data_IF_825149470150
#
_entry.id   IF_825149470150
#
_cell.length_a   1.000
_cell.length_b   1.000
_cell.length_c   1.000
_cell.angle_alpha   90.00
_cell.angle_beta   90.00
_cell.angle_gamma   90.00
#
_symmetry.space_group_name_H-M   'P 1'
#
loop_
_entity.id
_entity.type
_entity.pdbx_description
1 polymer ?
#
# COMPACT_ATOMS: atom_id res chain seq x y z
N UNK A 1 26.84 16.60 19.04
CA UNK A 1 24.95 17.33 18.81
C UNK A 1 24.57 16.42 18.36
N UNK A 2 23.47 15.72 18.85
CA UNK A 2 23.26 14.14 18.67
C UNK A 2 21.76 14.41 18.41
N UNK A 3 20.94 13.82 17.52
CA UNK A 3 19.58 13.64 17.21
C UNK A 3 18.45 14.40 17.19
N UNK A 4 18.29 15.61 16.88
CA UNK A 4 17.54 16.41 16.55
C UNK A 4 16.29 16.41 15.35
N UNK A 5 17.01 15.69 14.42
CA UNK A 5 17.23 16.15 12.71
C UNK A 5 16.19 14.82 12.20
N UNK A 6 15.77 13.62 12.94
CA UNK A 6 14.84 12.88 12.18
C UNK A 6 13.56 12.93 12.82
N UNK A 7 12.97 13.75 13.15
CA UNK A 7 11.23 13.65 13.46
C UNK A 7 10.60 14.29 12.78
N UNK A 8 10.94 15.33 12.10
CA UNK A 8 10.14 16.23 10.94
C UNK A 8 10.21 14.93 9.51
N UNK A 9 10.77 14.20 9.09
CA UNK A 9 10.79 13.15 8.13
C UNK A 9 9.87 11.79 8.60
N UNK A 10 10.10 11.70 10.27
CA UNK A 10 9.01 10.83 10.36
C UNK A 10 7.63 11.13 10.12
N UNK A 11 7.21 12.56 11.10
CA UNK A 11 6.38 13.06 10.27
C UNK A 11 5.11 13.22 9.48
N UNK A 12 6.59 13.83 8.15
CA UNK A 12 6.34 13.92 6.76
C UNK A 12 5.94 12.34 6.35
N UNK A 13 6.50 11.23 6.92
CA UNK A 13 6.12 9.90 6.47
C UNK A 13 4.78 9.44 6.68
N UNK A 14 4.36 9.95 8.27
CA UNK A 14 3.38 9.42 8.73
C UNK A 14 1.66 10.46 8.03
N UNK A 15 2.14 11.80 7.40
CA UNK A 15 1.45 12.06 6.48
C UNK A 15 1.04 11.35 4.95
N UNK A 16 1.85 11.66 4.72
CA UNK A 16 1.90 10.33 3.49
C UNK A 16 1.13 9.22 3.57
N UNK A 17 1.51 8.36 4.87
CA UNK A 17 0.88 7.11 5.16
C UNK A 17 -0.93 7.57 5.09
N UNK A 18 -0.81 8.35 6.21
CA UNK A 18 -1.70 9.28 6.48
C UNK A 18 -3.02 9.36 4.95
N UNK A 19 -2.91 9.99 4.49
CA UNK A 19 -2.66 10.03 3.12
C UNK A 19 -3.51 9.08 2.19
N UNK A 20 -2.67 8.29 2.26
CA UNK A 20 -3.15 6.82 1.42
C UNK A 20 -4.21 6.19 1.62
N UNK A 21 -3.91 6.05 3.18
CA UNK A 21 -4.84 5.10 3.71
C UNK A 21 -6.43 5.54 3.81
N UNK A 22 -6.31 7.20 3.87
CA UNK A 22 -7.58 8.11 3.84
C UNK A 22 -8.17 8.26 2.16
N UNK A 23 -7.17 8.44 1.55
CA UNK A 23 -7.83 8.47 0.27
C UNK A 23 -8.11 6.36 -0.49
N UNK A 24 -7.29 5.65 0.02
CA UNK A 24 -8.39 4.23 -0.18
C UNK A 24 -9.63 4.42 0.61
N UNK A 25 -9.49 4.47 1.65
CA UNK A 25 -10.52 4.54 2.44
C UNK A 25 -12.28 5.51 1.91
N UNK A 26 -11.10 6.54 1.38
CA UNK A 26 -12.65 6.90 0.78
C UNK A 26 -12.85 6.74 -0.77
N UNK A 27 -11.81 6.29 -1.15
CA UNK A 27 -12.49 5.23 -2.79
C UNK A 27 -13.36 4.31 -2.61
N UNK A 28 -13.17 3.74 -1.53
CA UNK A 28 -13.26 2.53 -0.84
C UNK A 28 -14.99 2.78 -0.63
N UNK A 29 -15.23 3.91 0.31
CA UNK A 29 -16.19 4.38 0.90
C UNK A 29 -17.11 4.79 -0.10
N UNK A 30 -16.62 5.38 -1.50
CA UNK A 30 -17.98 6.18 -2.51
C UNK A 30 -18.49 4.53 -2.69
N UNK A 31 -19.56 5.07 -2.83
CA UNK A 31 -20.47 4.31 -3.94
C UNK A 31 -20.64 3.44 -5.43
N UNK A 32 -21.05 2.42 -5.76
CA UNK A 32 -20.83 1.76 -7.15
C UNK A 32 -20.94 2.81 -8.48
N UNK A 33 -21.68 3.94 -8.58
CA UNK A 33 -21.87 4.80 -9.30
C UNK A 33 -21.23 5.93 -9.62
N UNK A 34 -20.72 6.38 -7.74
CA UNK A 34 -19.71 7.69 -7.74
C UNK A 34 -18.51 7.66 -8.32
N UNK A 35 -18.56 6.54 -7.62
CA UNK A 35 -17.00 5.77 -8.05
C UNK A 35 -16.39 5.52 -9.55
N UNK A 36 -17.42 5.43 -10.31
CA UNK A 36 -17.45 5.33 -12.01
C UNK A 36 -17.21 6.42 -12.51
N UNK A 37 -18.41 7.49 -12.03
CA UNK A 37 -18.31 9.01 -12.27
C UNK A 37 -16.89 9.77 -12.44
N UNK A 38 -16.10 9.24 -10.72
CA UNK A 38 -15.09 10.03 -10.76
C UNK A 38 -14.00 9.76 -11.33
N UNK A 39 -14.50 8.26 -11.96
CA UNK A 39 -12.72 7.76 -13.09
C UNK A 39 -13.20 8.21 -14.28
N UNK A 40 -14.60 8.19 -14.99
CA UNK A 40 -14.65 7.99 -16.40
C UNK A 40 -14.18 8.71 -17.07
N UNK A 41 -13.51 9.92 -17.14
CA UNK A 41 -12.60 10.85 -17.97
C UNK A 41 -11.53 10.23 -18.52
N UNK A 42 -11.62 9.72 -16.96
CA UNK A 42 -9.79 9.05 -17.37
C UNK A 42 -9.60 7.37 -17.75
N UNK A 43 -10.31 6.76 -17.62
CA UNK A 43 -10.99 5.27 -18.06
C UNK A 43 -11.66 5.66 -19.60
N UNK A 44 -11.68 6.47 -20.23
CA UNK A 44 -12.16 7.05 -21.34
C UNK A 44 -10.67 7.35 -21.84
N UNK A 45 -10.13 7.75 -21.65
CA UNK A 45 -9.35 7.90 -22.47
C UNK A 45 -8.25 7.27 -22.56
N UNK A 46 -7.85 6.52 -21.27
CA UNK A 46 -7.25 5.27 -21.45
C UNK A 46 -7.56 4.18 -22.26
N UNK A 47 -8.90 4.05 -22.72
CA UNK A 47 -9.57 3.44 -23.41
C UNK A 47 -8.81 3.31 -24.87
N UNK A 48 -9.74 4.81 -25.03
CA UNK A 48 -9.24 5.44 -26.50
C UNK A 48 -7.65 5.08 -26.61
N UNK A 49 -6.60 5.30 -25.89
CA UNK A 49 -5.23 4.80 -25.76
C UNK A 49 -5.04 3.23 -26.33
N UNK A 50 -5.99 2.72 -25.29
CA UNK A 50 -5.52 0.82 -25.88
C UNK A 50 -6.30 0.70 -26.81
N UNK A 51 -7.31 0.68 -27.23
CA UNK A 51 -7.90 -0.04 -28.40
C UNK A 51 -8.48 0.54 -29.63
N UNK A 52 -7.69 1.87 -29.65
CA UNK A 52 -7.58 2.74 -31.37
C UNK A 52 -8.53 2.50 -32.10
N UNK A 53 -9.71 2.20 -31.75
CA UNK A 53 -10.61 2.09 -32.60
C UNK A 53 -11.99 2.67 -32.16
N UNK A 54 -13.05 3.71 -32.83
CA UNK A 54 -14.21 4.41 -32.68
C UNK A 54 -15.37 4.05 -32.12
N UNK A 55 -15.42 2.54 -31.59
CA UNK A 55 -16.74 1.55 -31.00
C UNK A 55 -16.25 0.98 -30.14
N UNK A 56 -15.98 1.39 -29.35
CA UNK A 56 -15.92 0.71 -27.92
C UNK A 56 -16.96 -0.33 -27.70
N UNK A 57 -17.66 -1.40 -27.70
CA UNK A 57 -18.67 -2.05 -26.62
C UNK A 57 -18.97 -1.92 -25.71
N UNK A 58 -20.05 -1.14 -25.28
CA UNK A 58 -20.15 -0.99 -23.44
C UNK A 58 -19.47 -2.37 -22.49
N UNK A 59 -19.45 -3.76 -23.01
CA UNK A 59 -18.99 -4.69 -22.28
C UNK A 59 -17.08 -4.61 -22.04
N UNK A 60 -16.51 -4.28 -23.40
CA UNK A 60 -15.43 -3.78 -23.25
C UNK A 60 -15.07 -2.77 -22.29
N UNK A 61 -15.96 -1.61 -22.21
CA UNK A 61 -15.69 -0.67 -21.65
C UNK A 61 -15.86 -0.90 -19.68
N UNK A 62 -16.83 -1.69 -19.48
CA UNK A 62 -17.03 -2.19 -18.44
C UNK A 62 -16.44 -3.36 -18.15
N UNK A 63 -15.59 -3.62 -18.57
CA UNK A 63 -14.17 -4.85 -18.01
C UNK A 63 -13.02 -4.00 -18.05
N UNK A 64 -12.73 -3.39 -18.99
CA UNK A 64 -11.28 -2.26 -18.73
C UNK A 64 -11.65 -1.36 -17.54
N UNK A 65 -12.91 -0.98 -17.38
CA UNK A 65 -12.95 -0.25 -15.97
C UNK A 65 -12.92 -1.11 -14.78
N UNK A 66 -13.49 -2.31 -14.57
CA UNK A 66 -13.03 -3.13 -13.81
C UNK A 66 -11.45 -3.64 -13.32
N UNK A 67 -10.78 -3.82 -14.94
CA UNK A 67 -9.34 -4.16 -14.68
C UNK A 67 -8.97 -3.07 -14.08
N UNK A 68 -8.78 -1.60 -14.32
CA UNK A 68 -8.49 -0.38 -13.69
C UNK A 68 -8.62 -0.03 -12.64
N UNK A 69 -9.67 -0.60 -11.95
CA UNK A 69 -10.03 -0.41 -10.74
C UNK A 69 -9.37 -1.69 -9.89
N UNK A 70 -9.14 -2.50 -10.31
CA UNK A 70 -8.45 -3.71 -9.70
C UNK A 70 -7.10 -3.44 -9.42
N UNK A 71 -6.26 -2.95 -10.20
CA UNK A 71 -4.92 -2.73 -10.68
C UNK A 71 -4.99 -1.34 -9.71
N UNK A 72 -5.32 -0.02 -9.78
CA UNK A 72 -5.66 0.63 -9.05
C UNK A 72 -5.93 0.08 -7.19
N UNK A 73 -5.79 -0.80 -7.10
CA UNK A 73 -6.41 -1.22 -5.93
C UNK A 73 -5.24 -1.85 -5.11
N UNK A 74 -4.43 -3.09 -6.38
CA UNK A 74 -3.72 -3.56 -6.32
C UNK A 74 -2.19 -2.41 -5.76
N UNK A 75 -2.10 -1.35 -6.56
CA UNK A 75 -0.73 -0.33 -6.64
C UNK A 75 -0.79 0.53 -5.66
N UNK A 76 -2.30 0.73 -5.01
CA UNK A 76 -2.48 1.53 -3.79
C UNK A 76 -2.28 1.01 -2.01
N UNK A 77 -2.69 -0.69 -2.26
CA UNK A 77 -2.21 -1.28 -0.75
C UNK A 77 -0.71 -1.38 -0.89
N UNK A 78 0.02 -2.37 -2.47
CA UNK A 78 1.25 -2.22 -2.29
C UNK A 78 1.87 -1.04 -1.68
N UNK A 79 1.87 0.34 -2.47
CA UNK A 79 2.08 1.80 -1.75
C UNK A 79 1.93 1.54 -0.17
N UNK A 80 0.63 1.61 0.26
CA UNK A 80 0.04 1.37 1.98
C UNK A 80 1.51 0.37 2.59
N UNK A 81 1.74 -0.60 2.20
CA UNK A 81 2.62 -1.71 2.54
C UNK A 81 4.23 -1.16 2.62
N UNK A 82 4.68 -1.03 1.41
CA UNK A 82 6.00 -0.35 1.41
C UNK A 82 5.86 0.98 2.21
N UNK A 83 5.04 1.97 2.31
CA UNK A 83 5.73 3.41 3.16
C UNK A 83 4.94 3.41 4.28
N UNK A 84 4.14 2.14 4.94
CA UNK A 84 3.46 1.97 6.29
C UNK A 84 4.87 0.79 7.08
N UNK A 85 5.12 0.31 6.33
CA UNK A 85 6.55 -0.15 6.97
C UNK A 85 7.74 0.64 7.31
N UNK A 86 7.93 1.14 6.20
CA UNK A 86 8.65 2.69 6.20
C UNK A 86 8.52 3.45 7.76
N UNK A 87 7.59 3.56 7.86
CA UNK A 87 6.70 4.73 8.79
C UNK A 87 6.99 4.38 9.87
N UNK A 88 6.09 2.89 10.27
CA UNK A 88 6.24 2.42 11.31
C UNK A 88 8.18 1.99 12.11
N UNK A 89 8.88 1.13 10.76
CA UNK A 89 10.04 1.14 11.54
C UNK A 89 10.81 2.32 11.74
N UNK A 90 10.34 3.34 11.15
CA UNK A 90 11.18 4.84 11.52
C UNK A 90 10.92 5.14 12.58
N UNK A 91 9.72 5.18 12.87
CA UNK A 91 8.71 5.52 14.41
C UNK A 91 9.29 4.92 15.45
N UNK A 92 9.80 3.56 15.40
CA UNK A 92 9.44 2.54 16.45
C UNK A 92 11.30 2.33 16.31
N UNK A 93 12.18 3.60 16.41
CA UNK A 93 13.55 3.14 16.21
C UNK A 93 14.09 2.20 17.75
N UNK A 94 13.56 2.55 19.00
CA UNK A 94 14.32 1.98 20.31
C UNK A 94 13.32 0.27 20.33
N UNK A 95 12.28 -0.12 19.85
CA UNK A 95 12.05 -1.55 20.17
C UNK A 95 12.66 -2.43 19.00
N UNK A 96 12.49 -3.58 19.67
CA UNK A 96 13.37 -5.22 18.67
C UNK A 96 12.52 -4.76 17.59
N UNK A 97 13.39 -5.39 16.43
CA UNK A 97 12.67 -5.36 14.92
C UNK A 97 12.28 -6.42 14.97
N UNK A 98 12.04 -7.63 15.66
CA UNK A 98 10.92 -8.82 15.60
C UNK A 98 9.43 -7.69 16.01
N UNK A 99 9.22 -6.91 17.02
CA UNK A 99 8.24 -6.73 17.78
C UNK A 99 7.85 -5.14 16.64
N UNK A 100 8.60 -4.69 15.98
CA UNK A 100 7.56 -3.67 15.12
C UNK A 100 7.55 -4.14 13.83
N UNK A 101 8.13 -5.56 13.52
CA UNK A 101 7.54 -6.22 12.15
C UNK A 101 6.13 -6.87 12.11
N UNK A 102 6.39 -7.66 14.02
CA UNK A 102 5.04 -7.76 14.10
C UNK A 102 3.61 -6.82 13.83
N UNK A 103 4.21 -5.89 14.73
CA UNK A 103 2.97 -4.59 14.41
C UNK A 103 2.75 -4.03 13.61
N UNK A 104 3.79 -3.95 12.61
CA UNK A 104 3.71 -3.68 11.33
C UNK A 104 2.51 -4.23 10.32
N UNK A 105 2.70 -5.84 10.28
CA UNK A 105 1.84 -6.84 9.78
C UNK A 105 0.90 -6.70 10.72
N UNK A 106 0.35 -6.75 11.54
CA UNK A 106 -1.07 -6.17 12.39
C UNK A 106 -1.43 -5.12 11.74
N UNK A 107 -0.86 -3.91 11.86
CA UNK A 107 -1.96 -2.75 11.03
C UNK A 107 -1.82 -2.85 9.49
N UNK A 108 -1.14 -3.67 8.83
CA UNK A 108 -1.37 -3.16 7.64
C UNK A 108 -2.60 -4.49 6.97
N UNK A 109 -3.15 -5.55 8.06
CA UNK A 109 -3.79 -6.29 7.91
C UNK A 109 -4.98 -5.80 8.25
N UNK A 110 -5.32 -4.86 9.19
CA UNK A 110 -6.46 -4.41 9.55
C UNK A 110 -6.47 -3.58 9.03
N UNK A 111 -5.97 -2.54 8.49
CA UNK A 111 -6.32 -1.44 7.16
C UNK A 111 -6.77 -2.69 5.84
N UNK A 112 -6.39 -3.30 5.64
CA UNK A 112 -6.68 -3.67 4.23
C UNK A 112 -8.18 -4.85 4.80
N UNK A 113 -8.27 -5.50 5.88
CA UNK A 113 -9.63 -5.99 6.11
C UNK A 113 -10.64 -5.21 6.40
N UNK A 114 -10.17 -3.81 6.78
CA UNK A 114 -11.29 -2.84 7.46
C UNK A 114 -11.82 -2.17 6.28
N UNK A 115 -10.91 -1.80 5.77
CA UNK A 115 -11.67 -1.25 4.46
C UNK A 115 -11.91 -1.83 2.90
N UNK A 116 -12.21 -3.19 3.69
CA UNK A 116 -12.84 -4.02 2.60
C UNK A 116 -14.59 -4.33 3.28
N UNK A 117 -14.10 -4.53 4.92
CA UNK A 117 -15.63 -5.21 5.82
C UNK A 117 -16.22 -3.48 5.78
N UNK A 118 -15.95 -2.74 5.78
CA UNK A 118 -16.60 -1.13 5.89
C UNK A 118 -17.92 -1.69 4.87
N UNK A 119 -17.25 -2.00 3.45
CA UNK A 119 -18.06 -1.48 2.99
C UNK A 119 -19.27 -1.94 2.45
N UNK A 120 -19.47 -3.36 3.64
CA UNK A 120 -21.37 -3.89 4.03
C UNK A 120 -22.02 -3.17 4.45
N UNK A 121 -21.56 -1.66 5.08
CA UNK A 121 -22.63 -0.61 5.60
C UNK A 121 -22.83 0.58 4.45
N UNK A 122 -22.56 0.56 2.91
CA UNK A 122 -22.53 0.92 2.02
C UNK A 122 -23.87 0.66 1.17
N UNK A 123 -24.97 1.15 0.80
CA UNK A 123 -26.18 0.77 -0.25
C UNK A 123 -25.20 0.54 -1.44
N UNK A 124 -25.56 -0.52 -2.35
CA UNK A 124 -24.88 -0.84 -3.31
C UNK A 124 -23.68 -1.74 -3.28
N UNK A 125 -23.18 -1.99 -2.30
CA UNK A 125 -21.63 -2.28 -2.29
C UNK A 125 -22.07 -3.71 -1.48
N UNK A 126 -21.24 -4.86 -2.03
CA UNK A 126 -21.13 -6.31 -1.61
C UNK A 126 -19.79 -6.59 -1.15
N UNK A 127 -19.57 -6.78 0.18
CA UNK A 127 -18.54 -7.69 0.24
C UNK A 127 -17.48 -8.66 -0.69
N UNK A 128 -16.68 -8.65 -1.07
CA UNK A 128 -15.96 -9.61 -2.03
C UNK A 128 -14.95 -9.64 -0.71
N UNK A 129 -14.83 -10.82 -0.70
CA UNK A 129 -13.70 -11.79 -0.37
C UNK A 129 -12.68 -12.11 -1.19
N UNK A 130 -12.63 -12.04 -2.19
CA UNK A 130 -11.55 -12.43 -3.31
C UNK A 130 -10.78 -11.17 -3.30
N UNK A 131 -11.44 -9.55 -3.54
CA UNK A 131 -11.10 -8.47 -3.22
C UNK A 131 -10.38 -8.06 -2.05
N UNK A 132 -10.91 -8.48 -1.16
CA UNK A 132 -9.67 -8.42 0.31
C UNK A 132 -9.08 -9.08 0.13
N UNK A 133 -8.37 -10.48 -0.20
CA UNK A 133 -7.54 -11.03 -0.35
C UNK A 133 -6.49 -10.67 -1.32
N UNK A 134 -7.02 -10.39 -2.19
CA UNK A 134 -5.95 -9.10 -3.43
C UNK A 134 -5.42 -7.90 -2.27
N UNK A 135 -6.25 -6.88 -1.59
CA UNK A 135 -5.59 -6.36 -1.07
C UNK A 135 -4.55 -6.57 0.13
N UNK A 136 -5.10 -7.56 0.63
CA UNK A 136 -4.29 -8.26 1.66
C UNK A 136 -2.64 -8.45 1.48
N UNK A 137 -2.93 -9.28 -0.01
CA UNK A 137 -1.61 -9.89 -0.43
C UNK A 137 -0.92 -8.79 -1.31
N UNK A 138 -1.37 -7.98 -1.68
CA UNK A 138 -0.51 -6.21 -2.32
C UNK A 138 -0.03 -5.84 -1.27
N UNK A 139 -0.07 -5.58 0.14
CA UNK A 139 0.01 -4.99 1.06
C UNK A 139 1.06 -5.74 1.56
N UNK A 140 0.51 -7.03 1.62
CA UNK A 140 1.57 -8.13 2.51
C UNK A 140 3.12 -8.20 1.77
N UNK A 141 2.97 -8.09 0.69
CA UNK A 141 3.91 -7.60 -0.59
C UNK A 141 5.22 -6.71 -0.54
N UNK A 142 4.36 -5.43 -0.62
CA UNK A 142 4.86 -4.10 0.50
C UNK A 142 5.96 -4.67 1.21
N UNK A 143 5.03 -4.93 2.23
CA UNK A 143 5.55 -5.16 3.62
C UNK A 143 6.88 -6.13 3.73
N UNK A 144 6.61 -7.33 2.44
CA UNK A 144 7.90 -8.36 2.69
C UNK A 144 9.49 -7.79 2.29
N UNK A 145 8.83 -6.85 0.85
CA UNK A 145 10.04 -5.94 -0.12
C UNK A 145 10.20 -5.32 0.71
N UNK A 146 10.32 -4.29 1.63
CA UNK A 146 10.68 -3.68 2.84
C UNK A 146 11.64 -4.30 3.68
N UNK A 147 10.83 -5.15 4.35
CA UNK A 147 11.46 -6.13 5.34
C UNK A 147 12.79 -7.08 4.79
N UNK A 148 12.69 -7.36 2.98
CA UNK A 148 13.73 -8.06 2.82
C UNK A 148 15.00 -7.36 2.90
N UNK A 149 15.13 -6.01 2.34
CA UNK A 149 15.72 -4.81 2.30
C UNK A 149 16.42 -4.78 3.45
N UNK A 150 15.19 -4.55 4.40
CA UNK A 150 15.87 -3.94 5.81
C UNK A 150 17.03 -4.81 6.52
N UNK A 151 16.92 -6.41 5.74
CA UNK A 151 17.45 -7.59 6.24
C UNK A 151 18.35 -7.73 5.77
N UNK A 152 18.53 -7.44 4.65
CA UNK A 152 19.81 -7.65 3.97
C UNK A 152 20.67 -6.19 4.48
N UNK A 153 20.28 -5.35 4.53
CA UNK A 153 21.27 -4.54 4.87
C UNK A 153 21.71 -4.38 6.10
N UNK A 154 21.14 -4.97 7.11
CA UNK A 154 21.48 -4.81 8.90
C UNK A 154 22.23 -6.20 8.42
N UNK A 155 22.44 -7.16 7.58
CA UNK A 155 23.04 -8.35 7.37
C UNK A 155 24.90 -7.85 6.99
N UNK A 156 24.71 -7.19 5.67
CA UNK A 156 25.91 -6.49 5.09
C UNK A 156 26.68 -5.76 5.94
N UNK A 157 25.93 -4.66 6.50
CA UNK A 157 26.67 -4.05 7.93
C UNK A 157 26.95 -4.85 9.21
N UNK A 158 26.17 -6.27 9.31
CA UNK A 158 27.03 -6.96 10.32
C UNK A 158 28.52 -7.36 10.18
N UNK A 159 28.36 -7.97 8.63
CA UNK A 159 29.32 -8.71 8.12
C UNK A 159 30.50 -7.82 7.95
N UNK A 160 30.23 -6.47 7.72
CA UNK A 160 31.53 -5.91 7.63
C UNK A 160 32.01 -5.23 8.94
N UNK A 161 31.22 -5.03 9.81
CA UNK A 161 31.75 -4.81 11.20
C UNK A 161 32.30 -5.73 12.15
N UNK A 162 32.21 -7.26 11.74
CA UNK A 162 32.93 -8.66 11.96
C UNK A 162 34.13 -8.64 11.23
N UNK A 163 34.72 -8.23 10.04
CA UNK A 163 35.58 -8.01 9.36
C UNK A 163 36.50 -7.14 9.99
N UNK A 164 35.92 -5.78 10.13
CA UNK A 164 36.75 -4.71 11.06
C UNK A 164 37.18 -5.01 12.33
N UNK A 165 36.64 -5.81 12.85
CA UNK A 165 36.92 -6.14 14.23
C UNK A 165 37.84 -7.25 13.93
N UNK A 166 37.67 -7.95 13.36
CA UNK A 166 39.08 -9.33 13.32
C UNK A 166 40.29 -9.07 12.93
N UNK A 167 40.20 -7.24 11.49
CA UNK A 167 41.53 -6.82 11.21
C UNK A 167 42.21 -6.44 12.30
N UNK A 168 41.46 -6.04 13.14
CA UNK A 168 41.76 -5.03 14.36
C UNK A 168 42.83 -6.07 15.83
N UNK A 169 42.43 -7.13 15.62
CA UNK A 169 43.14 -7.83 16.88
C UNK A 169 44.32 -8.31 15.83
#
# INVERSE_FOLDING_TARGET
>A
MKNKKRWPIVLALWLIFGVLVAGVAYLSFQSGEDAKQLGKDMIEKLAQMQYESSEISENDMNTFTYMIRQNGRVIAFLLIGIIGTITIHASCAKCNWFAKTCITAFILVAIAYLTEKLKIYIPTRHYSYEEMMISMAAAAAGFIFVSVITLTVKLVKGFFRLMTASHAS
#
